data_IF_218500099489
#
_entry.id   IF_218500099489
#
_cell.length_a   1.000
_cell.length_b   1.000
_cell.length_c   1.000
_cell.angle_alpha   90.00
_cell.angle_beta   90.00
_cell.angle_gamma   90.00
#
_symmetry.space_group_name_H-M   'P 1'
#
loop_
_entity.id
_entity.type
_entity.pdbx_description
1 polymer ?
#
# COMPACT_ATOMS: atom_id res chain seq x y z
N UNK A 1 14.86 18.36 9.27
CA UNK A 1 15.15 19.98 8.68
C UNK A 1 14.29 20.06 7.58
N UNK A 2 13.09 20.49 7.30
CA UNK A 2 12.07 20.52 5.95
C UNK A 2 13.00 21.92 5.00
N UNK A 3 13.59 21.05 3.51
CA UNK A 3 13.13 21.99 2.54
C UNK A 3 12.73 22.99 1.70
N UNK A 4 13.21 24.19 1.84
CA UNK A 4 12.74 25.57 1.27
C UNK A 4 12.42 25.37 -0.37
N UNK A 5 10.61 25.02 -0.21
CA UNK A 5 10.31 25.23 -1.94
C UNK A 5 10.48 26.25 -2.10
N UNK A 6 11.49 27.10 -3.13
CA UNK A 6 11.31 27.72 -3.85
C UNK A 6 10.11 28.19 -4.88
N UNK A 7 9.24 29.12 -5.10
CA UNK A 7 8.23 29.45 -5.51
C UNK A 7 8.68 30.52 -6.11
N UNK A 8 9.91 30.38 -7.48
CA UNK A 8 9.76 31.04 -8.47
C UNK A 8 8.48 31.34 -9.46
N UNK A 9 8.15 32.54 -9.61
CA UNK A 9 7.18 33.06 -10.79
C UNK A 9 6.78 32.66 -12.10
N UNK A 10 6.08 31.81 -13.06
CA UNK A 10 6.50 31.90 -13.73
C UNK A 10 6.39 33.16 -15.08
N UNK A 11 8.02 33.29 -14.94
CA UNK A 11 8.19 34.22 -16.09
C UNK A 11 7.84 33.96 -17.43
N UNK A 12 6.38 34.76 -17.49
CA UNK A 12 5.82 34.67 -18.93
C UNK A 12 6.35 35.38 -19.87
N UNK A 13 7.79 35.31 -20.60
CA UNK A 13 8.79 35.63 -21.93
C UNK A 13 7.77 34.77 -23.06
N UNK A 14 6.99 35.50 -23.23
CA UNK A 14 6.72 35.95 -24.54
C UNK A 14 7.62 36.60 -25.80
N UNK A 15 8.88 35.72 -25.41
CA UNK A 15 10.10 36.24 -26.56
C UNK A 15 10.43 35.45 -27.95
N UNK A 16 9.89 35.32 -29.22
CA UNK A 16 10.43 35.30 -30.50
C UNK A 16 10.51 34.04 -30.40
N UNK A 17 10.55 33.09 -31.21
CA UNK A 17 11.63 31.58 -31.95
C UNK A 17 12.01 32.39 -32.63
N UNK A 18 13.69 32.68 -31.99
CA UNK A 18 14.71 33.33 -32.25
C UNK A 18 15.37 31.52 -33.01
N UNK A 19 15.03 30.37 -33.75
CA UNK A 19 15.65 29.61 -34.47
C UNK A 19 17.21 30.06 -34.76
N UNK A 20 17.82 29.53 -33.65
CA UNK A 20 19.60 29.34 -33.32
C UNK A 20 19.61 28.27 -35.11
N UNK A 21 20.78 28.75 -35.53
CA UNK A 21 20.72 27.85 -36.79
C UNK A 21 21.34 26.46 -35.95
N UNK A 22 21.20 26.17 -34.87
CA UNK A 22 21.36 25.00 -34.32
C UNK A 22 20.23 24.51 -33.60
N UNK A 23 19.07 24.84 -34.00
CA UNK A 23 17.58 24.44 -33.69
C UNK A 23 17.63 23.67 -34.80
N UNK A 24 17.78 23.70 -35.43
CA UNK A 24 17.16 22.44 -37.33
C UNK A 24 18.03 21.71 -37.24
N UNK A 25 19.34 21.75 -37.01
CA UNK A 25 20.40 20.43 -36.63
C UNK A 25 20.16 19.19 -36.33
N UNK A 26 20.24 18.67 -36.89
CA UNK A 26 19.40 17.13 -36.95
C UNK A 26 20.01 16.44 -35.73
N UNK A 27 21.46 17.18 -35.31
CA UNK A 27 22.14 16.38 -33.77
C UNK A 27 21.48 17.06 -32.50
N UNK A 28 21.12 18.25 -32.66
CA UNK A 28 20.19 18.57 -31.87
C UNK A 28 18.89 17.55 -31.19
N UNK A 29 18.18 17.92 -32.78
CA UNK A 29 16.87 17.05 -32.88
C UNK A 29 16.51 15.83 -32.29
N UNK A 30 17.72 14.89 -32.64
CA UNK A 30 18.00 13.58 -31.95
C UNK A 30 18.32 13.59 -30.13
N UNK A 31 18.81 14.49 -29.36
CA UNK A 31 19.38 14.98 -28.31
C UNK A 31 17.83 15.65 -27.64
N UNK A 32 17.17 16.43 -28.28
CA UNK A 32 15.53 16.94 -27.62
C UNK A 32 14.59 15.70 -27.40
N UNK A 33 14.94 14.79 -28.76
CA UNK A 33 13.66 14.01 -28.88
C UNK A 33 14.25 12.96 -27.30
N UNK A 34 14.67 12.54 -27.59
CA UNK A 34 15.18 11.45 -26.29
C UNK A 34 15.62 12.11 -25.23
N UNK A 35 15.65 13.51 -24.76
CA UNK A 35 15.34 14.02 -24.02
C UNK A 35 14.35 14.10 -22.86
N UNK A 36 12.90 14.41 -24.55
CA UNK A 36 11.74 14.48 -24.01
C UNK A 36 10.99 12.74 -23.81
N UNK A 37 11.67 12.49 -24.24
CA UNK A 37 11.17 10.60 -24.60
C UNK A 37 12.21 10.40 -22.66
N UNK A 38 12.84 10.49 -21.90
CA UNK A 38 13.47 10.24 -20.87
C UNK A 38 12.50 11.12 -19.84
N UNK A 39 12.32 12.28 -20.28
CA UNK A 39 11.32 12.96 -19.07
C UNK A 39 9.86 12.88 -18.75
N UNK A 40 9.58 12.04 -20.16
CA UNK A 40 8.09 11.58 -20.30
C UNK A 40 8.41 10.45 -19.44
N UNK A 41 9.13 9.28 -19.67
CA UNK A 41 9.26 8.11 -19.11
C UNK A 41 9.40 8.30 -17.25
N UNK A 42 10.38 9.41 -17.15
CA UNK A 42 10.35 9.64 -15.63
C UNK A 42 9.04 9.88 -14.88
N UNK A 43 8.24 11.12 -15.76
CA UNK A 43 6.97 11.11 -15.48
C UNK A 43 5.92 10.42 -15.21
N UNK A 44 5.97 9.25 -16.05
CA UNK A 44 5.19 8.37 -15.94
C UNK A 44 5.52 7.10 -14.77
N UNK A 45 6.78 6.78 -14.75
CA UNK A 45 7.34 6.33 -13.39
C UNK A 45 7.08 6.62 -11.65
N UNK A 46 7.05 7.90 -11.95
CA UNK A 46 6.35 8.90 -10.71
C UNK A 46 5.10 8.46 -10.85
N UNK A 47 4.03 8.89 -11.47
CA UNK A 47 2.80 8.84 -11.68
C UNK A 47 2.65 7.16 -11.39
N UNK A 48 2.98 6.07 -11.53
CA UNK A 48 2.78 4.85 -11.19
C UNK A 48 3.21 4.01 -10.25
N UNK A 49 4.54 4.71 -9.55
CA UNK A 49 5.01 5.28 -8.33
C UNK A 49 4.20 5.19 -7.01
N UNK A 50 3.35 6.81 -7.66
CA UNK A 50 2.20 7.03 -6.46
C UNK A 50 0.85 6.28 -6.65
N UNK A 51 1.18 5.47 -7.46
CA UNK A 51 -0.63 4.69 -7.47
C UNK A 51 -0.08 3.28 -6.54
N UNK A 52 0.79 2.95 -7.39
CA UNK A 52 1.45 1.54 -6.31
C UNK A 52 1.45 2.07 -5.11
N UNK A 53 1.89 2.65 -4.73
CA UNK A 53 1.93 3.46 -3.26
C UNK A 53 0.39 3.32 -2.30
N UNK A 54 -0.36 3.86 -3.26
CA UNK A 54 -1.35 4.04 -2.66
C UNK A 54 -2.34 2.81 -2.66
N UNK A 55 -2.19 1.73 -3.56
CA UNK A 55 -3.14 0.65 -3.59
C UNK A 55 -2.89 -0.15 -2.69
N UNK A 56 -0.60 -0.23 -2.36
CA UNK A 56 -0.45 -0.84 -1.25
C UNK A 56 -1.02 -0.10 0.12
N UNK A 57 -1.49 1.07 0.52
CA UNK A 57 -1.82 1.60 1.62
C UNK A 57 -3.37 0.87 1.52
N UNK A 58 -4.45 0.99 0.81
CA UNK A 58 -5.32 0.51 0.57
C UNK A 58 -5.30 -1.03 0.93
N UNK A 59 -4.40 -1.95 0.47
CA UNK A 59 -4.68 -2.91 0.55
C UNK A 59 -4.15 -3.69 2.20
N UNK A 60 -3.30 -2.58 2.49
CA UNK A 60 -2.81 -2.49 4.25
C UNK A 60 -3.88 -2.16 4.75
N UNK A 61 -5.06 -1.44 4.75
CA UNK A 61 -5.78 -1.41 5.56
C UNK A 61 -7.06 -2.38 5.74
N UNK A 62 -7.31 -2.84 4.33
CA UNK A 62 -7.73 -4.30 4.33
C UNK A 62 -7.52 -5.29 5.61
N UNK A 63 -6.20 -5.20 5.40
CA UNK A 63 -5.07 -6.31 5.88
C UNK A 63 -5.39 -6.12 7.28
N UNK A 64 -5.31 -4.72 8.16
CA UNK A 64 -5.37 -4.48 9.03
C UNK A 64 -6.63 -4.67 9.98
N UNK A 65 -7.86 -4.78 8.56
CA UNK A 65 -9.14 -4.45 9.25
C UNK A 65 -9.37 -6.05 9.97
N UNK A 66 -8.74 -7.28 8.86
CA UNK A 66 -8.64 -8.34 9.33
C UNK A 66 -8.39 -9.09 10.08
N UNK A 67 -6.67 -8.71 10.23
CA UNK A 67 -5.86 -8.83 11.50
C UNK A 67 -6.71 -8.07 12.59
N UNK A 68 -7.13 -7.20 12.87
CA UNK A 68 -7.92 -6.38 13.78
C UNK A 68 -9.41 -7.00 14.41
N UNK A 69 -10.17 -7.70 13.31
CA UNK A 69 -11.19 -8.91 13.87
C UNK A 69 -10.50 -10.56 13.97
N UNK A 70 -9.51 -10.90 13.65
CA UNK A 70 -9.10 -12.33 13.85
C UNK A 70 -8.31 -11.86 15.53
N UNK A 71 -7.68 -10.84 16.17
CA UNK A 71 -7.22 -10.37 17.46
C UNK A 71 -8.41 -10.39 18.36
N UNK A 72 -9.94 -9.72 17.91
CA UNK A 72 -11.01 -9.69 18.34
C UNK A 72 -11.63 -10.89 18.87
N UNK A 73 -11.76 -11.77 17.73
CA UNK A 73 -12.06 -13.17 18.22
C UNK A 73 -11.20 -14.08 18.78
N UNK A 74 -9.85 -14.42 18.83
CA UNK A 74 -9.34 -14.73 19.53
C UNK A 74 -8.79 -13.77 21.14
N UNK A 75 -9.10 -13.06 21.65
CA UNK A 75 -9.34 -11.92 23.14
C UNK A 75 -11.02 -12.93 23.07
N UNK A 76 -11.96 -13.01 22.68
CA UNK A 76 -13.26 -12.90 22.93
C UNK A 76 -13.05 -15.27 23.72
N UNK A 77 -12.15 -15.92 22.67
CA UNK A 77 -12.00 -17.24 22.69
C UNK A 77 -11.20 -17.52 24.00
N UNK A 78 -10.11 -16.55 24.27
CA UNK A 78 -9.20 -16.40 25.46
C UNK A 78 -10.39 -16.35 26.81
N UNK A 79 -11.15 -15.32 26.74
CA UNK A 79 -12.22 -14.95 27.61
C UNK A 79 -13.22 -16.19 28.22
N UNK A 80 -13.91 -16.57 27.17
CA UNK A 80 -14.65 -17.70 27.35
C UNK A 80 -14.03 -19.11 28.11
N UNK A 81 -12.45 -19.14 27.76
CA UNK A 81 -11.56 -20.74 28.48
C UNK A 81 -11.38 -19.68 29.40
N UNK A 82 -11.01 -18.90 30.20
CA UNK A 82 -10.74 -17.98 31.37
C UNK A 82 -12.14 -18.37 31.98
N UNK A 83 -13.17 -18.11 31.85
CA UNK A 83 -14.53 -17.77 32.20
C UNK A 83 -14.55 -19.33 32.75
N UNK A 84 -14.28 -19.86 32.41
CA UNK A 84 -14.69 -21.41 31.92
C UNK A 84 -13.85 -22.50 33.01
N UNK A 85 -12.79 -21.88 33.11
CA UNK A 85 -11.36 -22.31 33.95
C UNK A 85 -11.84 -21.89 35.44
N UNK A 86 -12.12 -20.43 35.58
CA UNK A 86 -12.65 -19.97 36.98
C UNK A 86 -13.77 -20.80 37.33
N UNK A 87 -14.43 -20.71 36.54
CA UNK A 87 -16.52 -21.20 37.43
C UNK A 87 -15.70 -22.88 37.49
N UNK A 88 -15.22 -23.31 37.29
CA UNK A 88 -15.02 -24.91 37.69
C UNK A 88 -15.77 -25.93 37.08
N UNK A 89 -16.92 -25.60 36.43
CA UNK A 89 -17.60 -26.41 36.12
C UNK A 89 -18.29 -26.78 34.60
N UNK A 90 -17.83 -27.87 34.03
CA UNK A 90 -18.03 -28.08 32.86
C UNK A 90 -19.75 -28.58 32.33
N UNK A 91 -19.85 -27.97 31.44
CA UNK A 91 -21.27 -27.99 30.90
C UNK A 91 -20.92 -28.44 29.52
N UNK A 92 -21.81 -29.67 29.35
CA UNK A 92 -21.96 -30.31 27.60
C UNK A 92 -21.87 -28.74 26.81
N UNK A 93 -22.65 -28.10 26.62
CA UNK A 93 -22.82 -26.79 25.85
C UNK A 93 -21.40 -26.02 26.09
N UNK A 94 -20.70 -25.89 27.16
CA UNK A 94 -19.59 -25.47 26.99
C UNK A 94 -18.15 -26.32 26.54
N UNK A 95 -18.21 -27.85 26.37
CA UNK A 95 -17.91 -28.50 25.63
C UNK A 95 -17.83 -28.62 24.25
N UNK A 96 -18.64 -28.17 24.09
CA UNK A 96 -19.15 -28.08 22.84
C UNK A 96 -18.51 -26.71 22.46
N UNK A 97 -18.71 -25.47 23.14
CA UNK A 97 -18.09 -24.39 22.62
C UNK A 97 -16.33 -24.65 22.58
N UNK A 98 -15.77 -25.41 23.09
CA UNK A 98 -14.05 -25.10 23.36
C UNK A 98 -13.96 -25.92 22.34
N UNK A 99 -14.77 -27.11 21.32
CA UNK A 99 -14.56 -27.99 20.66
C UNK A 99 -14.18 -27.21 19.29
N UNK A 100 -15.26 -25.99 19.39
CA UNK A 100 -15.56 -25.68 18.18
C UNK A 100 -14.58 -24.48 17.94
N UNK A 101 -14.18 -23.76 18.97
CA UNK A 101 -12.95 -23.15 18.91
C UNK A 101 -11.73 -23.53 18.57
N UNK A 102 -11.25 -24.72 19.37
CA UNK A 102 -9.64 -25.66 19.01
C UNK A 102 -10.50 -25.90 17.43
N UNK A 103 -11.37 -25.97 16.78
CA UNK A 103 -11.56 -26.51 15.13
C UNK A 103 -11.31 -25.77 14.55
N UNK A 104 -11.79 -24.27 14.78
CA UNK A 104 -11.55 -22.69 14.02
C UNK A 104 -10.17 -22.26 14.26
N UNK A 105 -9.03 -22.96 15.26
CA UNK A 105 -7.73 -22.07 14.93
C UNK A 105 -7.28 -22.97 14.54
N UNK A 106 -7.12 -24.44 13.80
CA UNK A 106 -6.10 -25.22 12.90
C UNK A 106 -6.63 -25.15 11.72
N UNK A 107 -7.83 -24.58 11.45
CA UNK A 107 -8.22 -23.52 9.64
C UNK A 107 -7.76 -22.81 9.16
N UNK A 108 -6.90 -21.97 9.74
CA UNK A 108 -7.05 -20.53 9.30
C UNK A 108 -4.95 -20.36 9.10
N UNK A 109 -4.32 -21.53 9.24
CA UNK A 109 -2.84 -21.43 8.65
C UNK A 109 -2.43 -22.46 7.38
N UNK A 110 -3.04 -22.38 6.60
CA UNK A 110 -3.11 -23.32 5.18
C UNK A 110 -2.92 -22.41 4.54
N UNK A 111 -3.04 -21.28 4.40
CA UNK A 111 -3.53 -20.61 3.14
C UNK A 111 -2.28 -19.02 3.04
N UNK A 112 -1.33 -19.09 3.29
CA UNK A 112 -0.15 -18.70 3.27
C UNK A 112 1.15 -18.96 2.59
N UNK A 113 1.05 -19.86 1.74
CA UNK A 113 2.09 -19.98 0.93
C UNK A 113 1.92 -19.94 -0.64
N UNK A 114 1.96 -18.80 -1.54
CA UNK A 114 1.93 -18.82 -2.77
C UNK A 114 2.35 -17.11 -3.02
N UNK A 115 3.36 -17.52 -3.94
CA UNK A 115 4.19 -16.42 -4.55
C UNK A 115 4.93 -14.66 -4.27
#
# INVERSE_FOLDING_TARGET
>A
MPAKRSTAKPSTSRCNADRSPQSDDSAYKMKRKKNNEAVQRTREKTKKSAEDRKDRIERLKIENIDLLAQIRAEKRHIGTLRDLIIQGKKTEEQDRQVDEILRTSDEDDDDNNDN
#
